data_IF_466950967726
#
_entry.id   IF_466950967726
#
_cell.length_a   1.000
_cell.length_b   1.000
_cell.length_c   1.000
_cell.angle_alpha   90.00
_cell.angle_beta   90.00
_cell.angle_gamma   90.00
#
_symmetry.space_group_name_H-M   'P 1'
#
loop_
_entity.id
_entity.type
_entity.pdbx_description
1 polymer ?
#
# COMPACT_ATOMS: atom_id res chain seq x y z
N UNK A 1 -5.61 -25.05 2.64
CA UNK A 1 -4.23 -24.59 1.83
C UNK A 1 -3.33 -26.23 1.87
N UNK A 2 -3.79 -26.40 0.58
CA UNK A 2 -2.45 -27.43 0.02
C UNK A 2 -1.35 -26.13 0.29
N UNK A 3 0.00 -26.99 0.83
CA UNK A 3 1.28 -26.69 0.36
C UNK A 3 1.99 -27.21 -1.44
N UNK A 4 2.04 -26.13 -1.83
CA UNK A 4 2.61 -25.84 -3.63
C UNK A 4 3.19 -27.42 -3.84
N UNK A 5 2.87 -27.32 -5.06
CA UNK A 5 4.01 -28.75 -5.29
C UNK A 5 5.38 -28.73 -5.51
N UNK A 6 5.69 -26.90 -5.38
CA UNK A 6 7.40 -26.86 -5.91
C UNK A 6 8.02 -27.05 -4.20
N UNK A 7 6.95 -26.56 -3.25
CA UNK A 7 6.95 -26.86 -1.88
C UNK A 7 7.45 -27.95 -1.60
N UNK A 8 6.74 -28.88 -1.93
CA UNK A 8 6.76 -30.51 -1.66
C UNK A 8 8.13 -31.10 -2.18
N UNK A 9 8.16 -30.97 -3.34
CA UNK A 9 9.62 -31.08 -4.43
C UNK A 9 10.73 -30.58 -3.47
N UNK A 10 11.05 -29.72 -3.16
CA UNK A 10 12.14 -28.97 -2.40
C UNK A 10 12.59 -29.78 -1.25
N UNK A 11 10.96 -30.38 -0.47
CA UNK A 11 11.09 -30.56 0.72
C UNK A 11 12.02 -32.40 0.78
N UNK A 12 11.37 -32.75 -0.48
CA UNK A 12 11.74 -34.02 -0.72
C UNK A 12 13.73 -34.31 -1.68
N UNK A 13 14.37 -33.11 -1.88
CA UNK A 13 14.93 -32.97 -2.41
C UNK A 13 16.48 -32.78 -1.62
N UNK A 14 15.95 -31.68 -0.26
CA UNK A 14 16.56 -31.75 0.94
C UNK A 14 16.27 -33.36 1.96
N UNK A 15 15.44 -33.62 1.92
CA UNK A 15 15.84 -35.12 2.30
C UNK A 15 16.62 -36.22 1.91
N UNK A 16 16.50 -35.76 0.07
CA UNK A 16 17.92 -36.66 -0.72
C UNK A 16 18.94 -36.46 0.08
N UNK A 17 18.96 -35.40 0.69
CA UNK A 17 20.66 -34.79 0.56
C UNK A 17 20.96 -33.65 -0.04
N UNK A 18 20.75 -33.22 -1.13
CA UNK A 18 20.33 -31.81 -2.09
C UNK A 18 20.45 -30.68 -1.28
N UNK A 19 20.98 -29.48 -1.62
CA UNK A 19 21.41 -28.65 -1.21
C UNK A 19 19.60 -27.51 -1.25
N UNK A 20 19.64 -26.46 0.00
CA UNK A 20 18.38 -25.80 0.30
C UNK A 20 18.50 -24.73 -1.24
N UNK A 21 17.53 -24.66 -2.05
CA UNK A 21 17.76 -23.38 -2.57
C UNK A 21 17.08 -22.36 -2.38
N UNK A 22 17.12 -22.37 -0.88
CA UNK A 22 16.55 -21.06 0.04
C UNK A 22 17.68 -20.03 -0.04
N UNK A 23 19.27 -20.62 0.26
CA UNK A 23 20.36 -20.81 0.68
C UNK A 23 20.94 -19.46 -0.09
N UNK A 24 20.56 -19.69 -1.56
CA UNK A 24 21.44 -19.16 -2.61
C UNK A 24 20.51 -17.72 -3.27
N UNK A 25 18.55 -17.96 -2.15
CA UNK A 25 18.08 -16.44 -2.67
C UNK A 25 18.48 -15.43 -2.45
N UNK A 26 18.51 -14.71 -2.99
CA UNK A 26 18.84 -13.32 -2.50
C UNK A 26 17.69 -12.27 -1.65
N UNK A 27 18.27 -12.04 -0.71
CA UNK A 27 17.19 -11.48 0.10
C UNK A 27 17.23 -9.96 0.06
N UNK A 28 15.73 -9.25 0.20
CA UNK A 28 15.10 -8.18 -0.09
C UNK A 28 15.62 -7.10 1.39
N UNK A 29 16.78 -7.76 1.82
CA UNK A 29 17.59 -6.97 3.44
C UNK A 29 16.48 -6.07 4.13
N UNK A 30 15.00 -6.27 4.08
CA UNK A 30 13.99 -5.46 5.05
C UNK A 30 13.51 -4.21 3.66
N UNK A 31 14.28 -4.27 2.38
CA UNK A 31 13.26 -3.59 1.63
C UNK A 31 12.04 -4.22 1.81
N UNK A 32 11.31 -3.07 1.22
CA UNK A 32 9.84 -3.69 0.62
C UNK A 32 9.48 -3.26 -0.78
N UNK A 33 9.82 -4.25 -1.14
CA UNK A 33 9.45 -4.15 -3.20
C UNK A 33 8.67 -3.78 -3.45
N UNK A 34 7.20 -3.33 -2.29
CA UNK A 34 6.64 -2.24 -3.12
C UNK A 34 6.91 -0.89 -3.43
N UNK A 35 6.80 -0.46 -5.11
CA UNK A 35 7.13 0.73 -5.36
C UNK A 35 6.10 2.00 -4.76
N UNK A 36 6.66 2.76 -4.39
CA UNK A 36 6.38 4.01 -4.03
C UNK A 36 5.46 4.87 -5.62
N UNK A 37 3.93 4.59 -5.66
CA UNK A 37 3.59 4.95 -6.62
C UNK A 37 3.16 6.19 -6.73
N UNK A 38 3.11 7.34 -7.24
CA UNK A 38 2.98 8.41 -6.55
C UNK A 38 0.96 8.42 -6.99
N UNK A 39 -0.21 8.84 -5.78
CA UNK A 39 -1.38 8.90 -6.39
C UNK A 39 -2.00 9.53 -7.57
N UNK A 40 -2.57 8.90 -8.15
CA UNK A 40 -3.63 9.57 -9.52
C UNK A 40 -4.39 10.33 -9.45
N UNK A 41 -4.96 11.17 -10.14
CA UNK A 41 -5.45 12.01 -10.24
C UNK A 41 -6.75 11.77 -9.53
N UNK A 42 -7.52 10.94 -9.90
CA UNK A 42 -8.58 10.80 -9.34
C UNK A 42 -8.73 10.18 -7.75
N UNK A 43 -7.40 9.40 -7.22
CA UNK A 43 -7.33 9.28 -5.86
C UNK A 43 -6.99 10.58 -5.13
N UNK A 44 -6.22 11.40 -5.39
CA UNK A 44 -6.27 12.86 -5.39
C UNK A 44 -7.59 13.23 -4.58
N UNK A 45 -8.39 13.15 -5.37
CA UNK A 45 -9.41 13.39 -5.97
C UNK A 45 -10.30 13.06 -5.11
N UNK A 46 -10.49 11.79 -4.77
CA UNK A 46 -11.54 11.14 -3.71
C UNK A 46 -10.96 11.59 -2.23
N UNK A 47 -9.59 11.55 -2.32
CA UNK A 47 -9.23 11.37 -1.15
C UNK A 47 -9.30 13.12 0.13
N UNK A 48 -9.68 14.19 -1.34
CA UNK A 48 -9.84 15.57 -0.88
C UNK A 48 -11.49 15.24 -0.74
N UNK A 49 -12.23 14.76 -1.26
CA UNK A 49 -13.52 14.72 -0.81
C UNK A 49 -13.61 14.28 0.88
N UNK A 50 -12.78 13.39 1.24
CA UNK A 50 -13.30 12.96 2.23
C UNK A 50 -12.45 12.99 3.17
N UNK A 51 -11.12 13.48 3.29
CA UNK A 51 -9.98 13.95 4.16
C UNK A 51 -10.93 15.00 5.30
N UNK A 52 -11.39 15.70 4.72
CA UNK A 52 -12.28 16.56 5.51
C UNK A 52 -13.60 16.59 5.95
N UNK A 53 -14.14 15.67 5.88
CA UNK A 53 -15.10 15.24 6.25
C UNK A 53 -15.23 14.77 7.93
N UNK A 54 -14.63 14.87 8.19
CA UNK A 54 -14.83 14.54 9.88
C UNK A 54 -15.90 15.21 10.62
N UNK A 55 -16.76 15.19 10.80
CA UNK A 55 -17.61 15.81 11.72
C UNK A 55 -17.55 17.28 12.30
N UNK A 56 -17.28 18.53 11.66
CA UNK A 56 -18.18 19.37 12.39
C UNK A 56 -19.53 19.53 12.44
N UNK A 57 -20.07 19.21 13.51
CA UNK A 57 -21.44 19.56 13.90
C UNK A 57 -21.29 20.68 15.10
N UNK A 58 -21.67 22.14 14.11
CA UNK A 58 -21.99 22.94 15.02
C UNK A 58 -23.80 22.88 15.25
N UNK A 59 -24.31 23.35 16.23
CA UNK A 59 -25.49 23.89 16.25
C UNK A 59 -25.85 24.83 14.54
N UNK A 60 -26.61 24.47 13.92
CA UNK A 60 -26.61 24.76 12.86
C UNK A 60 -27.40 26.11 12.76
N UNK A 61 -26.47 27.07 12.96
CA UNK A 61 -27.06 28.50 12.34
C UNK A 61 -25.83 29.20 11.97
N UNK A 62 -26.09 29.37 10.33
CA UNK A 62 -25.65 30.62 9.70
C UNK A 62 -23.62 30.55 9.22
N UNK A 63 -23.30 29.83 7.88
CA UNK A 63 -22.84 31.12 7.57
C UNK A 63 -21.00 30.72 7.23
N UNK A 64 -20.60 29.78 6.83
CA UNK A 64 -19.66 29.71 6.34
C UNK A 64 -19.00 29.07 5.13
N UNK A 65 -19.47 29.77 4.13
CA UNK A 65 -18.68 30.36 2.57
C UNK A 65 -16.81 29.59 2.89
N UNK A 66 -16.14 28.92 2.71
CA UNK A 66 -14.97 28.80 2.46
C UNK A 66 -14.49 28.80 1.12
N UNK A 67 -13.75 29.78 0.74
CA UNK A 67 -13.24 29.89 -0.61
C UNK A 67 -11.76 28.97 -0.47
N UNK A 68 -12.06 27.84 -1.51
CA UNK A 68 -10.87 27.35 -1.62
C UNK A 68 -10.49 27.59 -3.12
N UNK A 69 -9.58 28.23 -2.88
CA UNK A 69 -8.87 28.89 -4.06
C UNK A 69 -7.45 29.45 -3.67
N UNK A 70 -6.01 29.29 -2.84
CA UNK A 70 -4.69 30.04 -3.37
C UNK A 70 -3.79 28.68 -2.75
N UNK A 71 -3.38 28.36 -4.28
CA UNK A 71 -2.62 27.47 -3.71
C UNK A 71 -2.08 27.42 -5.89
N UNK A 72 -1.87 28.04 -6.89
CA UNK A 72 -1.49 27.84 -8.24
C UNK A 72 -0.58 29.81 -7.83
N UNK A 73 0.56 29.24 -8.90
CA UNK A 73 1.15 29.97 -9.57
C UNK A 73 2.02 31.39 -9.02
N UNK A 74 3.48 31.19 -8.39
CA UNK A 74 4.95 32.12 -8.65
C UNK A 74 4.56 32.47 -10.47
#
# INVERSE_FOLDING_TARGET
MSTSEAKKKRKQAIRSGKADPADYRLNWNGLSGVTRVTPTKQEVMMKQQHKHKKKWNPDASNDARIPFLLFYTL
#
